data_IF_604448335594
#
_entry.id   IF_604448335594
#
_cell.length_a   1.000
_cell.length_b   1.000
_cell.length_c   1.000
_cell.angle_alpha   90.00
_cell.angle_beta   90.00
_cell.angle_gamma   90.00
#
_symmetry.space_group_name_H-M   'P 1'
#
loop_
_entity.id
_entity.type
_entity.pdbx_description
1 polymer ?
#
# COMPACT_ATOMS: atom_id res chain seq x y z
N UNK A 1 -25.86 43.61 -28.68
CA UNK A 1 -27.30 43.45 -28.86
C UNK A 1 -28.05 42.65 -27.67
N UNK A 2 -28.28 43.38 -26.85
CA UNK A 2 -29.51 43.30 -26.31
C UNK A 2 -29.65 42.52 -25.30
N UNK A 3 -29.17 43.15 -23.78
CA UNK A 3 -29.83 43.66 -22.69
C UNK A 3 -31.62 43.12 -22.65
N UNK A 4 -31.75 42.89 -21.30
CA UNK A 4 -32.36 44.06 -20.77
C UNK A 4 -32.18 43.29 -19.03
N UNK A 5 -32.22 43.79 -17.78
CA UNK A 5 -32.94 44.57 -17.09
C UNK A 5 -34.76 43.99 -16.28
N UNK A 6 -34.48 43.87 -15.33
CA UNK A 6 -34.99 44.85 -14.57
C UNK A 6 -35.98 44.16 -13.31
N UNK A 7 -35.81 44.19 -12.21
CA UNK A 7 -35.91 45.16 -11.22
C UNK A 7 -36.59 44.93 -9.95
N UNK A 8 -35.93 45.62 -9.01
CA UNK A 8 -36.89 46.23 -8.13
C UNK A 8 -38.12 46.15 -7.13
N UNK A 9 -37.58 46.24 -5.67
CA UNK A 9 -38.76 47.12 -5.07
C UNK A 9 -39.67 46.54 -4.42
N UNK A 10 -39.51 46.93 -2.87
CA UNK A 10 -40.58 47.27 -2.19
C UNK A 10 -40.44 47.09 -0.36
N UNK A 11 -40.06 47.78 -0.18
CA UNK A 11 -40.55 49.05 0.76
C UNK A 11 -41.63 48.41 1.63
N UNK A 12 -40.94 49.01 2.80
CA UNK A 12 -41.60 49.47 4.17
C UNK A 12 -43.17 48.68 4.63
N UNK A 13 -43.63 48.62 5.83
CA UNK A 13 -44.57 49.04 6.77
C UNK A 13 -44.08 48.63 7.87
N UNK A 14 -43.26 49.94 8.59
CA UNK A 14 -43.81 49.99 9.82
C UNK A 14 -45.35 50.53 10.19
N UNK A 15 -45.97 49.68 11.12
CA UNK A 15 -46.44 49.99 12.24
C UNK A 15 -46.63 49.61 13.38
N UNK A 16 -46.64 50.95 14.25
CA UNK A 16 -46.30 50.89 15.76
C UNK A 16 -47.72 50.51 16.19
N UNK A 17 -47.92 49.50 17.37
CA UNK A 17 -49.28 50.00 18.21
C UNK A 17 -48.33 49.63 19.83
N UNK A 18 -48.96 50.46 20.35
CA UNK A 18 -48.38 51.22 21.38
C UNK A 18 -49.91 50.22 22.17
N UNK A 19 -49.32 49.82 23.39
CA UNK A 19 -50.15 50.31 24.92
C UNK A 19 -51.47 49.15 24.99
N UNK A 20 -51.02 48.42 26.05
CA UNK A 20 -51.72 48.23 27.58
C UNK A 20 -50.78 47.57 28.18
N UNK A 21 -50.78 48.79 29.21
CA UNK A 21 -50.17 48.60 30.51
C UNK A 21 -51.50 47.46 31.63
N UNK A 22 -51.11 46.53 31.44
CA UNK A 22 -51.95 45.86 32.69
C UNK A 22 -50.91 45.61 33.87
N UNK A 23 -50.58 45.98 34.81
CA UNK A 23 -50.08 45.96 35.87
C UNK A 23 -50.56 44.91 37.05
N UNK A 24 -49.92 43.72 36.72
CA UNK A 24 -50.69 42.61 38.10
C UNK A 24 -49.45 42.78 38.68
N UNK A 25 -49.86 42.29 39.99
CA UNK A 25 -48.65 42.39 40.92
C UNK A 25 -48.49 40.73 40.69
N UNK A 26 -46.75 40.86 41.02
CA UNK A 26 -46.62 39.80 40.74
C UNK A 26 -45.57 38.99 42.00
N UNK A 27 -47.02 38.11 42.61
CA UNK A 27 -47.00 37.47 44.41
C UNK A 27 -45.14 36.83 44.11
N UNK A 28 -44.23 37.35 44.33
CA UNK A 28 -42.54 36.45 44.67
C UNK A 28 -42.83 35.09 45.08
N UNK A 29 -43.34 34.03 44.39
CA UNK A 29 -43.21 33.01 44.90
C UNK A 29 -41.74 32.33 45.39
N UNK A 30 -41.33 32.08 46.41
CA UNK A 30 -40.20 31.34 46.94
C UNK A 30 -39.72 30.54 45.88
N UNK A 31 -38.53 30.78 44.89
CA UNK A 31 -37.68 29.75 44.27
C UNK A 31 -37.57 28.48 45.00
N UNK A 32 -38.32 27.16 44.74
CA UNK A 32 -37.55 26.32 45.08
C UNK A 32 -36.37 26.01 44.61
N UNK A 33 -35.51 25.88 46.44
CA UNK A 33 -34.02 25.45 45.89
C UNK A 33 -34.04 24.31 45.21
N UNK A 34 -33.90 23.83 43.70
CA UNK A 34 -33.81 22.73 43.13
C UNK A 34 -32.08 22.39 43.81
N UNK A 35 -32.14 21.41 44.27
CA UNK A 35 -31.19 20.83 44.81
C UNK A 35 -30.33 20.07 43.82
N UNK A 36 -28.98 20.49 43.22
CA UNK A 36 -28.43 20.24 42.39
C UNK A 36 -28.01 18.46 42.85
N UNK A 37 -28.51 18.24 42.67
CA UNK A 37 -27.82 16.41 43.50
C UNK A 37 -26.38 16.43 42.16
N UNK A 38 -25.38 16.96 42.78
CA UNK A 38 -23.80 16.14 41.72
C UNK A 38 -24.00 15.05 41.42
N UNK A 39 -23.90 14.90 40.82
CA UNK A 39 -23.83 12.76 40.64
C UNK A 39 -22.26 13.09 40.31
N UNK A 40 -21.93 12.59 41.45
CA UNK A 40 -20.51 12.59 41.76
C UNK A 40 -20.34 10.78 41.03
N UNK A 41 -19.96 11.19 39.47
CA UNK A 41 -19.68 10.02 39.08
C UNK A 41 -18.40 9.21 39.46
N UNK A 42 -18.57 8.30 40.16
CA UNK A 42 -17.51 7.57 40.81
C UNK A 42 -16.28 7.54 40.06
N UNK A 43 -15.04 8.14 39.93
CA UNK A 43 -14.11 8.09 39.06
C UNK A 43 -13.76 6.82 39.80
N UNK A 44 -13.74 5.82 38.64
CA UNK A 44 -12.97 3.81 38.86
C UNK A 44 -11.39 4.38 38.80
N UNK A 45 -11.22 4.58 40.10
CA UNK A 45 -9.53 4.59 39.90
C UNK A 45 -9.17 3.00 39.77
N UNK A 46 -8.40 3.18 38.58
CA UNK A 46 -7.82 1.76 38.05
C UNK A 46 -6.73 0.74 39.17
N UNK A 47 -7.00 0.10 39.00
CA UNK A 47 -6.56 -1.26 40.15
C UNK A 47 -5.25 -1.05 39.59
N UNK A 48 -3.74 -1.37 40.67
CA UNK A 48 -2.61 -1.52 40.51
C UNK A 48 -2.38 -3.17 39.45
N UNK A 49 -3.25 -4.12 40.07
CA UNK A 49 -3.32 -5.38 38.89
C UNK A 49 -4.08 -4.85 37.52
N UNK A 50 -4.75 -4.26 37.53
CA UNK A 50 -5.25 -3.38 35.97
C UNK A 50 -4.11 -3.00 34.79
N UNK A 51 -3.59 -2.12 35.86
CA UNK A 51 -2.38 -1.52 35.12
C UNK A 51 -1.01 -2.52 34.46
N UNK A 52 -0.94 -3.42 35.58
CA UNK A 52 -0.26 -4.42 35.02
C UNK A 52 -0.61 -5.72 34.16
N UNK A 53 -1.66 -5.55 34.40
CA UNK A 53 -2.59 -6.58 32.56
C UNK A 53 -2.55 -5.98 31.83
N UNK A 54 -3.15 -4.45 31.69
CA UNK A 54 -2.65 -3.82 30.50
C UNK A 54 -1.30 -3.74 29.94
N UNK A 55 -0.31 -3.86 30.64
CA UNK A 55 1.55 -3.35 30.35
C UNK A 55 1.80 -4.85 29.81
N UNK A 56 1.16 -5.73 30.42
CA UNK A 56 1.77 -7.68 29.89
C UNK A 56 0.80 -7.54 28.80
N UNK A 57 -0.37 -7.42 28.25
CA UNK A 57 -1.18 -7.23 26.95
C UNK A 57 -0.14 -6.59 25.79
N UNK A 58 0.27 -5.81 26.19
CA UNK A 58 1.08 -4.65 25.38
C UNK A 58 1.94 -4.96 25.33
N UNK A 59 2.73 -5.82 26.41
CA UNK A 59 4.25 -6.11 25.89
C UNK A 59 4.33 -7.44 25.12
N UNK A 60 2.99 -8.57 25.13
CA UNK A 60 3.06 -9.68 24.04
C UNK A 60 2.87 -9.48 23.16
N UNK A 61 1.84 -8.31 22.62
CA UNK A 61 1.01 -7.66 21.73
C UNK A 61 2.18 -7.31 20.41
N UNK A 62 3.18 -6.11 21.38
CA UNK A 62 4.19 -5.20 20.75
C UNK A 62 5.64 -6.55 20.13
N UNK A 63 5.70 -7.56 21.08
CA UNK A 63 6.66 -8.67 20.63
C UNK A 63 5.84 -9.39 19.26
N UNK A 64 4.89 -9.82 19.23
CA UNK A 64 4.47 -10.46 18.09
C UNK A 64 4.28 -9.48 16.83
N UNK A 65 3.94 -8.20 16.83
CA UNK A 65 4.14 -6.84 15.68
C UNK A 65 5.71 -7.28 15.26
N UNK A 66 6.74 -7.08 16.23
CA UNK A 66 8.16 -6.99 15.62
C UNK A 66 8.66 -8.36 14.84
N UNK A 67 8.10 -9.40 15.60
CA UNK A 67 8.44 -10.72 14.64
C UNK A 67 7.92 -10.65 13.58
N UNK A 68 6.59 -10.57 13.13
CA UNK A 68 5.45 -10.54 11.93
C UNK A 68 6.61 -9.43 10.17
N UNK A 69 7.09 -8.30 11.31
CA UNK A 69 7.71 -7.06 10.53
C UNK A 69 9.08 -7.99 10.08
N UNK A 70 10.04 -7.73 10.89
CA UNK A 70 11.45 -8.86 10.57
C UNK A 70 11.25 -9.92 9.17
N UNK A 71 10.55 -10.61 9.25
CA UNK A 71 10.23 -11.36 8.56
C UNK A 71 9.68 -10.92 6.93
N UNK A 72 9.07 -9.84 6.83
CA UNK A 72 8.65 -9.44 5.75
C UNK A 72 9.79 -8.51 5.15
N UNK A 73 10.42 -7.88 5.42
CA UNK A 73 12.09 -7.15 4.67
C UNK A 73 12.43 -8.15 3.99
N UNK A 74 13.11 -9.56 4.52
CA UNK A 74 13.76 -10.24 3.59
C UNK A 74 13.34 -11.21 2.75
N UNK A 75 12.16 -11.41 2.81
CA UNK A 75 11.26 -11.55 1.67
C UNK A 75 10.51 -10.25 0.50
N UNK A 76 10.13 -9.17 0.81
CA UNK A 76 10.25 -8.75 -0.49
C UNK A 76 11.99 -8.21 -0.78
N UNK A 77 12.90 -8.03 -0.32
CA UNK A 77 14.20 -8.20 -0.84
C UNK A 77 14.57 -8.81 -2.37
N UNK A 78 13.87 -10.52 -1.48
CA UNK A 78 14.23 -11.94 -2.58
C UNK A 78 13.28 -11.45 -3.36
N UNK A 79 12.17 -11.31 -3.49
CA UNK A 79 11.08 -11.13 -4.69
C UNK A 79 11.73 -10.25 -5.44
N UNK A 80 12.01 -9.30 -5.12
CA UNK A 80 12.74 -7.85 -5.93
C UNK A 80 13.76 -8.46 -6.70
N UNK A 81 14.60 -9.07 -6.06
CA UNK A 81 15.74 -9.53 -7.00
C UNK A 81 15.57 -10.74 -7.85
N UNK A 82 14.71 -11.77 -7.61
CA UNK A 82 13.80 -12.75 -8.34
C UNK A 82 13.06 -12.09 -9.51
N UNK A 83 12.54 -11.07 -9.03
CA UNK A 83 11.97 -10.47 -10.33
C UNK A 83 12.36 -9.74 -11.55
N UNK A 84 13.48 -8.91 -11.10
CA UNK A 84 14.78 -8.46 -11.75
C UNK A 84 15.47 -9.49 -12.82
N UNK A 85 15.96 -10.11 -12.40
CA UNK A 85 16.35 -11.60 -12.74
C UNK A 85 15.87 -12.27 -13.69
N UNK A 86 14.45 -12.34 -13.26
CA UNK A 86 13.60 -13.04 -14.52
C UNK A 86 13.73 -12.01 -15.52
N UNK A 87 13.84 -10.45 -15.48
CA UNK A 87 13.57 -9.86 -16.29
C UNK A 87 14.93 -9.62 -17.22
N UNK A 88 16.11 -10.08 -17.03
CA UNK A 88 17.67 -10.49 -17.41
C UNK A 88 17.19 -10.84 -18.56
N UNK A 89 16.69 -12.38 -17.73
CA UNK A 89 16.63 -13.65 -18.64
C UNK A 89 15.93 -13.24 -19.53
N UNK A 90 14.95 -12.90 -19.50
CA UNK A 90 13.57 -12.63 -21.01
C UNK A 90 14.35 -11.85 -21.89
N UNK A 91 15.09 -10.80 -21.25
CA UNK A 91 15.71 -9.54 -22.31
C UNK A 91 16.61 -10.39 -23.25
N UNK A 92 17.38 -11.54 -22.63
CA UNK A 92 18.32 -12.07 -23.03
C UNK A 92 17.88 -12.95 -24.36
N UNK A 93 17.06 -13.70 -23.73
CA UNK A 93 16.02 -15.13 -24.25
C UNK A 93 15.56 -14.01 -25.88
N UNK A 94 15.00 -13.11 -25.44
CA UNK A 94 14.84 -11.91 -26.51
C UNK A 94 15.77 -11.58 -27.24
N UNK A 95 16.39 -11.02 -27.29
CA UNK A 95 17.50 -10.32 -27.97
C UNK A 95 18.29 -11.79 -28.99
N UNK A 96 18.29 -12.73 -27.81
CA UNK A 96 18.38 -14.07 -28.47
C UNK A 96 17.54 -14.76 -30.10
N UNK A 97 16.34 -14.42 -29.77
CA UNK A 97 15.62 -14.51 -30.78
C UNK A 97 15.40 -13.44 -31.66
N UNK A 98 15.97 -12.25 -31.50
CA UNK A 98 16.61 -11.00 -32.37
C UNK A 98 17.24 -11.16 -33.42
N UNK A 99 18.44 -12.05 -33.25
CA UNK A 99 19.50 -12.04 -33.85
C UNK A 99 19.22 -13.44 -34.35
N UNK A 100 17.99 -14.16 -34.81
CA UNK A 100 17.61 -15.31 -35.51
C UNK A 100 18.92 -16.24 -36.01
N UNK A 101 19.91 -16.27 -34.61
CA UNK A 101 21.09 -17.17 -34.63
C UNK A 101 20.23 -18.65 -34.64
N UNK A 102 20.63 -19.46 -35.58
CA UNK A 102 20.06 -20.73 -35.44
C UNK A 102 21.55 -21.59 -34.66
N UNK A 103 21.39 -21.86 -33.70
CA UNK A 103 22.38 -22.73 -32.72
C UNK A 103 22.33 -24.14 -32.65
N UNK A 104 22.73 -24.90 -33.10
CA UNK A 104 22.92 -25.68 -32.34
C UNK A 104 22.75 -26.04 -31.00
N UNK A 105 22.86 -27.38 -30.24
CA UNK A 105 23.16 -27.39 -28.80
C UNK A 105 24.66 -26.53 -28.11
N UNK A 106 24.46 -25.98 -27.66
CA UNK A 106 25.43 -24.67 -27.07
C UNK A 106 24.87 -24.73 -25.68
N UNK A 107 26.13 -24.01 -25.35
CA UNK A 107 26.14 -23.13 -24.17
C UNK A 107 26.52 -22.04 -24.11
N UNK A 108 25.96 -20.35 -23.55
CA UNK A 108 26.42 -19.11 -23.56
C UNK A 108 26.52 -18.34 -22.42
N UNK A 109 27.03 -17.55 -22.20
CA UNK A 109 27.08 -16.38 -20.78
C UNK A 109 27.55 -15.17 -20.59
N UNK A 110 27.10 -14.67 -20.25
CA UNK A 110 27.74 -12.85 -20.55
C UNK A 110 27.01 -12.59 -18.99
N UNK A 111 27.40 -10.91 -19.19
CA UNK A 111 27.18 -10.45 -18.12
C UNK A 111 25.63 -9.43 -18.59
N UNK A 112 25.16 -8.97 -17.47
CA UNK A 112 23.85 -8.03 -18.07
C UNK A 112 23.77 -6.68 -17.08
N UNK A 113 23.74 -6.05 -16.74
CA UNK A 113 23.15 -4.44 -16.01
C UNK A 113 22.17 -4.04 -15.97
N UNK A 114 20.84 -4.66 -14.91
CA UNK A 114 19.93 -3.86 -14.09
C UNK A 114 19.43 -3.87 -12.79
N UNK A 115 18.66 -2.61 -13.22
CA UNK A 115 18.16 -1.91 -11.71
C UNK A 115 19.83 -2.03 -10.48
N UNK A 116 20.81 -1.21 -11.68
CA UNK A 116 21.67 -0.55 -10.80
C UNK A 116 22.59 -2.00 -9.81
N UNK A 117 22.72 -3.10 -10.93
CA UNK A 117 23.43 -4.44 -10.47
C UNK A 117 23.52 -5.06 -11.33
N UNK A 118 24.96 -5.54 -11.51
CA UNK A 118 25.50 -6.85 -12.60
C UNK A 118 24.87 -7.65 -11.90
N UNK A 119 24.63 -8.58 -13.27
CA UNK A 119 24.32 -10.14 -13.51
C UNK A 119 24.60 -10.93 -14.19
N UNK A 120 25.18 -11.91 -13.54
CA UNK A 120 26.17 -13.32 -14.45
C UNK A 120 24.66 -13.89 -15.21
N UNK A 121 25.10 -14.04 -16.77
CA UNK A 121 23.74 -14.86 -17.13
C UNK A 121 24.42 -16.36 -17.56
N UNK A 122 23.09 -17.53 -17.76
CA UNK A 122 23.83 -18.90 -18.15
C UNK A 122 22.73 -19.00 -18.73
N UNK A 123 23.13 -19.55 -20.05
CA UNK A 123 21.82 -19.95 -21.01
C UNK A 123 22.04 -21.19 -22.23
N UNK A 124 21.33 -21.88 -21.57
CA UNK A 124 21.88 -23.77 -22.66
C UNK A 124 20.80 -23.88 -22.91
N UNK A 125 21.60 -24.14 -24.66
CA UNK A 125 20.30 -24.39 -25.85
C UNK A 125 20.19 -25.82 -25.73
N UNK A 126 19.03 -26.42 -25.90
CA UNK A 126 18.75 -27.97 -25.75
C UNK A 126 17.72 -28.15 -27.02
N UNK A 127 18.32 -29.69 -27.73
CA UNK A 127 17.39 -30.16 -28.67
C UNK A 127 16.25 -30.47 -28.22
N UNK A 128 14.75 -30.51 -28.89
CA UNK A 128 13.55 -30.79 -28.77
C UNK A 128 12.98 -32.16 -29.29
N UNK A 129 12.15 -32.91 -29.04
CA UNK A 129 11.72 -33.33 -29.95
C UNK A 129 11.27 -33.19 -31.44
N UNK A 130 10.99 -31.69 -31.49
CA UNK A 130 10.54 -31.17 -32.94
C UNK A 130 12.48 -30.96 -33.22
N UNK A 131 12.26 -31.20 -34.66
CA UNK A 131 13.77 -30.85 -34.92
C UNK A 131 13.75 -29.04 -35.52
N UNK A 132 12.15 -28.23 -35.63
CA UNK A 132 12.29 -27.00 -36.09
C UNK A 132 12.56 -26.17 -34.39
N UNK A 133 12.87 -27.09 -33.36
CA UNK A 133 12.55 -26.00 -32.01
C UNK A 133 13.82 -26.42 -31.18
N UNK A 134 14.04 -25.58 -30.46
CA UNK A 134 15.08 -25.53 -29.69
C UNK A 134 14.96 -24.69 -28.18
N UNK A 135 14.94 -25.93 -26.91
CA UNK A 135 14.68 -25.13 -25.99
C UNK A 135 15.85 -24.39 -25.44
N UNK A 136 15.59 -23.18 -24.96
CA UNK A 136 16.27 -22.24 -23.88
C UNK A 136 16.18 -22.30 -22.50
N UNK A 137 17.36 -22.46 -21.69
CA UNK A 137 17.25 -22.42 -20.11
C UNK A 137 18.11 -21.55 -20.05
N UNK A 138 17.69 -19.92 -19.47
CA UNK A 138 18.66 -19.03 -18.90
C UNK A 138 18.47 -19.13 -17.49
N UNK A 139 19.67 -19.23 -17.11
CA UNK A 139 19.69 -19.10 -15.24
C UNK A 139 20.31 -17.75 -14.92
N UNK A 140 19.94 -16.98 -14.33
CA UNK A 140 20.42 -15.55 -13.73
C UNK A 140 21.08 -15.69 -12.13
N UNK A 141 21.83 -14.98 -11.89
CA UNK A 141 22.70 -14.85 -10.87
C UNK A 141 23.31 -13.26 -10.28
N UNK A 142 23.49 -13.12 -9.13
CA UNK A 142 24.27 -11.20 -9.17
C UNK A 142 25.35 -12.00 -8.99
N UNK A 143 26.22 -10.91 -9.89
CA UNK A 143 27.58 -11.10 -10.51
C UNK A 143 28.14 -11.47 -8.85
N UNK A 144 28.96 -12.20 -9.25
CA UNK A 144 30.31 -13.28 -7.63
C UNK A 144 29.41 -13.96 -6.53
N UNK A 145 28.27 -14.11 -6.95
CA UNK A 145 27.18 -15.15 -6.16
C UNK A 145 26.76 -16.54 -7.05
N UNK A 146 27.08 -17.63 -6.17
CA UNK A 146 26.60 -18.74 -6.73
C UNK A 146 24.98 -19.13 -6.77
N UNK A 147 24.44 -18.16 -5.88
CA UNK A 147 22.90 -19.16 -6.15
C UNK A 147 22.04 -18.34 -7.41
N UNK A 148 21.43 -19.26 -7.85
CA UNK A 148 20.70 -18.83 -8.88
C UNK A 148 19.50 -18.00 -8.34
N UNK A 149 18.88 -16.84 -9.09
CA UNK A 149 18.31 -16.13 -8.34
C UNK A 149 16.45 -15.94 -9.49
N UNK A 150 17.04 -16.31 -10.97
CA UNK A 150 15.83 -16.54 -11.75
C UNK A 150 16.33 -17.98 -13.06
N UNK A 151 15.61 -18.89 -12.89
CA UNK A 151 15.56 -19.43 -13.90
C UNK A 151 14.36 -19.55 -14.90
N UNK A 152 14.68 -19.14 -16.27
CA UNK A 152 13.93 -19.06 -17.29
C UNK A 152 13.93 -20.01 -18.38
N UNK A 153 12.92 -20.71 -19.02
CA UNK A 153 13.12 -21.31 -20.14
C UNK A 153 12.15 -20.88 -21.24
N UNK A 154 12.28 -20.81 -22.45
CA UNK A 154 12.09 -20.07 -23.38
C UNK A 154 11.66 -21.32 -24.42
N UNK A 155 11.58 -21.06 -26.05
CA UNK A 155 11.91 -21.21 -27.21
C UNK A 155 11.90 -21.01 -28.38
N UNK A 156 13.05 -21.17 -29.15
CA UNK A 156 13.25 -20.47 -30.65
C UNK A 156 12.52 -21.94 -31.77
N UNK A 157 12.25 -21.19 -32.60
CA UNK A 157 11.80 -21.75 -34.29
C UNK A 157 12.54 -21.21 -35.20
N UNK A 158 13.18 -22.29 -36.29
CA UNK A 158 13.34 -22.37 -37.10
C UNK A 158 12.97 -21.81 -38.33
N UNK A 159 12.71 -20.28 -38.66
CA UNK A 159 12.16 -19.84 -39.71
C UNK A 159 12.66 -19.86 -40.75
#
# INVERSE_FOLDING_TARGET
MTADKTGQTGRHRMMAQCVAMNARPQVFAPSSMRSIRRNFRRKSAFTLIEVMVALLVITLGMGAVIVTTGESGWKSSHLRESTIASWVAYNEIAMFRAKRTWSEASNRSGDAEMANTEWDWRMKISKTDDPLLRRLDVEVSIKGETSVKARVTGFIARL
#
